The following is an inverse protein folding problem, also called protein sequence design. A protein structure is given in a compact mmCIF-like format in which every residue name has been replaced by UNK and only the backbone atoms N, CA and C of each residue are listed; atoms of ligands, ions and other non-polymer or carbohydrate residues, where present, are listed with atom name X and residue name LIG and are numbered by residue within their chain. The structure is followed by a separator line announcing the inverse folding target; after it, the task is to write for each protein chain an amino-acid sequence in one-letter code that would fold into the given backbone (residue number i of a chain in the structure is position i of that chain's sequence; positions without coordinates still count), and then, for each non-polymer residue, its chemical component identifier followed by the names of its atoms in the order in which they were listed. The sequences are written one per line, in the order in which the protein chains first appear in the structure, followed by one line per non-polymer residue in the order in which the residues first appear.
data_IF_901788234307
#
_entry.id   IF_901788234307
#
_cell.length_a   1.000
_cell.length_b   1.000
_cell.length_c   1.000
_cell.angle_alpha   90.00
_cell.angle_beta   90.00
_cell.angle_gamma   90.00
#
_symmetry.space_group_name_H-M   'P 1'
#
loop_
_entity.id
_entity.type
_entity.pdbx_description
1 polymer ?
#
# COMPACT_ATOMS: atom_id res chain seq x y z
N UNK A 1 4.47 -16.23 -5.68
CA UNK A 1 3.25 -16.13 -6.92
C UNK A 1 3.60 -14.80 -7.27
N UNK A 2 4.03 -14.38 -8.42
CA UNK A 2 3.92 -12.46 -8.41
C UNK A 2 2.51 -11.65 -9.15
N UNK A 3 1.63 -12.80 -9.45
CA UNK A 3 0.20 -12.25 -10.00
C UNK A 3 -0.34 -11.30 -9.41
N UNK A 4 -1.07 -10.41 -10.44
CA UNK A 4 -1.73 -9.24 -9.46
C UNK A 4 -2.55 -9.37 -9.00
N UNK A 5 -3.54 -8.05 -8.29
CA UNK A 5 -4.55 -8.84 -7.06
C UNK A 5 -5.93 -9.30 -8.49
N UNK A 6 -6.60 -10.08 -7.98
CA UNK A 6 -7.50 -11.15 -8.90
C UNK A 6 -8.69 -10.03 -8.84
N UNK A 7 -9.11 -9.45 -8.11
CA UNK A 7 -10.33 -7.72 -8.13
C UNK A 7 -9.51 -6.67 -8.63
N UNK A 8 -7.60 -6.43 -8.83
CA UNK A 8 -8.14 -5.29 -9.40
C UNK A 8 -8.65 -4.61 -10.34
N UNK A 9 -8.58 -5.25 -11.55
CA UNK A 9 -9.27 -4.72 -12.70
C UNK A 9 -10.72 -4.04 -12.30
N UNK A 10 -11.79 -4.94 -11.68
CA UNK A 10 -13.00 -5.01 -10.81
C UNK A 10 -12.88 -3.58 -10.53
N UNK A 11 -12.13 -3.31 -9.34
CA UNK A 11 -11.79 -2.24 -8.08
C UNK A 11 -11.44 -0.81 -8.67
N UNK A 12 -10.71 -1.19 -9.95
CA UNK A 12 -10.49 0.11 -11.00
C UNK A 12 -11.40 0.60 -11.79
N UNK A 13 -11.92 -0.25 -12.53
CA UNK A 13 -13.23 0.03 -13.25
C UNK A 13 -14.26 0.80 -12.30
N UNK A 14 -14.49 0.65 -11.35
CA UNK A 14 -15.44 1.16 -10.32
C UNK A 14 -14.47 2.87 -9.85
N UNK A 15 -13.83 3.34 -10.03
CA UNK A 15 -13.13 4.08 -9.44
C UNK A 15 -12.90 3.90 -8.15
N UNK A 16 -12.47 2.33 -7.65
CA UNK A 16 -12.19 2.10 -5.93
C UNK A 16 -10.55 2.26 -5.67
N UNK A 17 -10.39 2.69 -6.46
CA UNK A 17 -8.67 3.27 -6.01
C UNK A 17 -8.23 4.41 -5.71
N UNK A 18 -9.20 5.28 -6.42
CA UNK A 18 -9.54 7.02 -6.70
C UNK A 18 -10.05 7.30 -5.23
N UNK A 19 -11.32 6.35 -4.73
CA UNK A 19 -12.41 6.52 -3.61
C UNK A 19 -11.05 6.50 -2.06
N UNK A 20 -10.48 5.10 -2.13
CA UNK A 20 -9.61 4.85 -1.46
C UNK A 20 -8.44 5.37 -1.19
N UNK A 21 -7.95 5.88 -1.97
CA UNK A 21 -7.06 7.09 -1.79
C UNK A 21 -7.39 8.69 -1.23
N UNK A 22 -8.61 8.74 -1.96
CA UNK A 22 -9.47 10.34 -1.44
C UNK A 22 -9.34 9.80 0.41
N UNK A 23 -9.85 8.72 0.68
CA UNK A 23 -9.91 8.15 2.05
C UNK A 23 -8.73 8.41 3.40
N UNK A 24 -7.78 7.68 2.40
CA UNK A 24 -6.69 7.90 2.90
C UNK A 24 -5.71 9.65 2.94
N UNK A 25 -6.38 10.26 2.20
CA UNK A 25 -5.61 11.86 2.20
C UNK A 25 -6.72 12.57 2.89
N UNK A 26 -7.99 12.31 3.38
CA UNK A 26 -8.86 13.02 4.31
C UNK A 26 -8.93 12.48 5.44
N UNK A 27 -7.23 11.60 6.07
CA UNK A 27 -6.98 11.27 7.26
C UNK A 27 -7.99 11.86 8.34
N UNK A 28 -9.18 11.03 8.02
CA UNK A 28 -10.36 11.91 9.31
C UNK A 28 -10.29 11.05 10.51
N UNK A 29 -9.38 9.79 10.37
CA UNK A 29 -8.77 8.89 11.90
C UNK A 29 -7.68 8.27 11.11
N UNK A 30 -6.66 7.96 12.44
CA UNK A 30 -6.00 7.13 12.04
C UNK A 30 -5.98 5.72 12.08
N UNK A 31 -7.19 5.44 11.92
CA UNK A 31 -8.06 3.69 11.78
C UNK A 31 -8.38 4.09 9.83
N UNK A 32 -8.64 4.69 9.91
CA UNK A 32 -9.05 5.17 8.28
C UNK A 32 -8.44 5.33 7.71
N UNK A 33 -7.21 5.36 7.92
CA UNK A 33 -6.11 6.13 6.96
C UNK A 33 -5.38 5.18 6.94
N UNK A 34 -4.67 4.42 8.04
CA UNK A 34 -3.84 2.86 8.19
C UNK A 34 -4.55 2.18 7.01
N UNK A 35 -6.14 2.09 7.36
CA UNK A 35 -6.74 0.89 6.56
C UNK A 35 -6.89 0.97 4.99
N UNK A 36 -6.79 2.42 4.77
CA UNK A 36 -7.00 2.99 3.21
C UNK A 36 -5.46 2.56 2.20
N UNK A 37 -4.65 2.80 3.22
CA UNK A 37 -2.43 2.54 2.99
C UNK A 37 -2.77 1.20 2.71
N UNK A 38 -3.49 0.34 3.69
CA UNK A 38 -3.14 -1.30 3.72
C UNK A 38 -3.67 -1.73 2.44
N UNK A 39 -4.88 -1.26 1.97
CA UNK A 39 -5.35 -1.54 1.58
C UNK A 39 -5.44 -1.21 -0.24
N UNK A 40 -4.87 -0.40 -0.39
CA UNK A 40 -4.27 0.18 -1.77
C UNK A 40 -2.69 -0.60 -1.78
N UNK A 41 -2.04 -0.73 -1.09
CA UNK A 41 -0.91 -2.00 -1.09
C UNK A 41 -1.12 -3.29 -1.26
N UNK A 42 -2.45 -3.86 -0.75
CA UNK A 42 -2.73 -5.39 -1.23
C UNK A 42 -3.14 -4.74 -2.73
N UNK A 43 -4.08 -4.56 -3.34
CA UNK A 43 -4.51 -4.05 -4.23
C UNK A 43 -3.70 -3.69 -5.54
N UNK A 44 -2.69 -3.02 -5.17
CA UNK A 44 -1.66 -3.53 -6.31
C UNK A 44 -0.19 -4.36 -5.97
N UNK A 45 -0.85 -5.36 -5.34
CA UNK A 45 0.09 -6.61 -5.68
C UNK A 45 0.60 -6.36 -6.60
N UNK A 46 1.78 -6.87 -7.07
CA UNK A 46 2.60 -7.47 -8.10
C UNK A 46 2.42 -6.40 -9.24
N UNK A 47 1.77 -5.21 -9.04
CA UNK A 47 1.11 -3.91 -10.13
C UNK A 47 2.08 -2.58 -10.14
N UNK A 48 2.28 -2.03 -10.42
CA UNK A 48 3.03 -0.36 -10.56
C UNK A 48 1.80 0.26 -9.71
N UNK A 49 2.26 0.97 -8.81
CA UNK A 49 1.46 2.60 -8.86
C UNK A 49 2.06 3.54 -9.47
N UNK A 50 1.52 3.51 -10.46
CA UNK A 50 1.87 4.44 -11.92
C UNK A 50 1.85 6.18 -11.44
N UNK A 51 0.67 6.65 -10.57
CA UNK A 51 0.61 7.56 -9.82
C UNK A 51 1.71 7.83 -8.67
N UNK A 52 2.80 9.01 -9.19
CA UNK A 52 3.58 8.80 -8.54
C UNK A 52 3.52 9.63 -7.06
N UNK A 53 2.94 10.63 -6.46
CA UNK A 53 2.29 10.78 -5.68
C UNK A 53 2.07 9.92 -4.59
N UNK A 54 0.82 8.79 -5.06
CA UNK A 54 0.25 7.89 -4.36
C UNK A 54 1.53 6.78 -4.13
N UNK A 55 1.88 6.57 -4.80
CA UNK A 55 2.99 5.82 -4.73
C UNK A 55 3.73 6.00 -3.27
N UNK A 56 4.56 7.19 -3.62
CA UNK A 56 5.20 7.90 -2.60
C UNK A 56 4.44 7.92 -0.93
N UNK A 57 3.38 8.54 -0.98
CA UNK A 57 2.51 8.46 0.16
C UNK A 57 2.05 7.39 0.61
N UNK A 58 1.42 6.41 -0.12
CA UNK A 58 1.08 4.98 0.48
C UNK A 58 2.36 4.46 1.04
N UNK A 59 3.58 4.80 0.48
CA UNK A 59 5.03 3.75 0.83
C UNK A 59 5.57 4.26 2.09
N UNK A 60 5.39 5.43 2.03
CA UNK A 60 5.99 6.52 3.44
C UNK A 60 4.77 6.22 4.81
N UNK A 61 3.69 6.08 4.60
CA UNK A 61 2.71 5.79 5.48
C UNK A 61 3.16 3.94 5.65
N UNK A 62 2.88 3.24 4.97
CA UNK A 62 2.85 1.84 4.87
C UNK A 62 4.35 1.27 6.12
N UNK A 63 5.51 2.15 5.87
CA UNK A 63 6.85 2.45 6.87
C UNK A 63 6.48 2.66 7.84
N UNK A 64 5.91 3.41 8.40
CA UNK A 64 6.04 4.11 9.81
C UNK A 64 5.07 3.40 10.41
N UNK A 65 3.96 2.30 10.00
CA UNK A 65 3.33 1.38 10.84
C UNK A 65 4.10 0.26 11.31
N UNK A 66 5.36 0.25 10.73
CA UNK A 66 5.94 -0.96 10.99
C UNK A 66 5.80 -1.14 12.68
N UNK A 67 6.17 -0.05 13.31
CA UNK A 67 6.03 -0.40 14.87
C UNK A 67 4.75 -0.40 15.58
N UNK A 68 3.59 -0.12 15.08
CA UNK A 68 2.34 -0.31 15.48
C UNK A 68 1.75 -0.95 16.33
N UNK A 69 1.57 -0.78 17.92
CA UNK A 69 0.66 -1.44 18.90
C UNK A 69 0.00 -2.63 18.54
N UNK A 70 -0.98 -2.37 17.45
CA UNK A 70 -1.74 -3.48 16.90
C UNK A 70 -1.54 -4.08 16.02
N UNK A 71 -1.07 -6.05 16.29
CA UNK A 71 -0.68 -7.01 15.39
C UNK A 71 -1.74 -6.78 14.46
N UNK A 72 -2.89 -6.79 14.30
CA UNK A 72 -3.66 -6.27 12.53
C UNK A 72 -2.55 -5.66 11.91
N UNK A 73 -2.74 -4.54 12.42
CA UNK A 73 -1.96 -3.31 11.79
C UNK A 73 -0.99 -3.77 10.89
N UNK A 74 0.35 -4.43 11.76
CA UNK A 74 1.48 -4.68 11.73
C UNK A 74 1.33 -5.60 10.34
N UNK A 75 0.66 -6.97 11.17
CA UNK A 75 0.88 -7.79 10.14
C UNK A 75 0.15 -7.48 8.83
N UNK A 76 -0.42 -6.79 8.42
CA UNK A 76 -1.09 -6.70 7.32
C UNK A 76 -0.23 -5.44 6.55
N UNK A 77 -0.25 -4.22 6.91
CA UNK A 77 1.31 -3.56 6.62
C UNK A 77 2.57 -4.38 5.91
N UNK A 78 2.65 -4.99 6.65
CA UNK A 78 4.33 -6.45 5.99
C UNK A 78 3.56 -6.76 4.81
N UNK A 79 2.74 -7.08 5.05
CA UNK A 79 1.91 -7.84 3.81
C UNK A 79 2.06 -6.96 2.21
N UNK A 80 1.46 -5.71 2.98
CA UNK A 80 0.94 -4.61 2.05
C UNK A 80 2.66 -4.37 1.12
N UNK A 81 3.66 -3.95 2.05
CA UNK A 81 5.20 -3.35 1.45
C UNK A 81 5.49 -4.85 0.87
N UNK A 82 5.63 -5.98 0.78
CA UNK A 82 5.99 -7.35 0.49
C UNK A 82 5.15 -7.32 -0.96
N UNK A 83 3.63 -7.33 -1.20
CA UNK A 83 3.08 -7.14 -2.62
C UNK A 83 3.43 -6.17 -3.59
N UNK A 84 3.28 -4.88 -2.88
CA UNK A 84 4.14 -3.77 -3.62
C UNK A 84 5.47 -4.26 -4.19
N UNK A 85 6.26 -4.32 -3.14
CA UNK A 85 7.56 -5.34 -3.86
C UNK A 85 7.97 -6.16 -4.78
N UNK A 86 6.70 -6.95 -5.27
CA UNK A 86 6.62 -7.74 -6.05
C UNK A 86 6.55 -7.02 -7.72
N UNK A 87 6.41 -5.58 -7.99
CA UNK A 87 6.70 -4.81 -8.67
C UNK A 87 7.96 -4.12 -8.65
N UNK A 88 8.83 -3.77 -9.44
CA UNK A 88 10.54 -3.19 -9.45
C UNK A 88 10.28 -1.99 -9.22
N UNK A 89 9.44 -1.00 -9.62
CA UNK A 89 9.31 0.53 -9.41
C UNK A 89 8.81 0.61 -7.87
N UNK A 90 7.49 -0.06 -7.46
CA UNK A 90 7.16 0.07 -6.59
C UNK A 90 8.41 -0.28 -4.83
N UNK A 91 9.08 -1.01 -5.49
CA UNK A 91 10.31 -2.00 -4.76
C UNK A 91 11.38 -0.53 -4.84
N UNK A 92 11.55 -0.31 -5.41
CA UNK A 92 12.30 0.95 -5.68
C UNK A 92 12.40 1.91 -4.81
N UNK A 93 11.14 2.32 -4.47
CA UNK A 93 10.68 3.53 -3.85
C UNK A 93 10.59 3.10 -2.22
N UNK A 94 10.24 1.74 -2.44
CA UNK A 94 10.31 1.14 -0.54
C UNK A 94 11.74 0.68 -0.19
N UNK A 95 12.51 0.62 -1.11
CA UNK A 95 14.13 0.54 -0.55
C UNK A 95 15.13 1.93 -0.95
N UNK A 96 14.07 3.15 -1.52
CA UNK A 96 15.38 4.04 -1.49
C UNK A 96 15.86 5.33 -0.32
N UNK A 97 15.50 4.60 0.39
CA UNK A 97 15.89 5.50 2.01
C UNK A 97 17.02 4.21 2.42
N UNK A 98 17.46 3.36 2.13
CA UNK A 98 17.73 2.03 2.96
C UNK A 98 16.70 1.13 3.84
N UNK A 99 15.57 1.37 3.63
CA UNK A 99 14.12 0.91 3.99
C UNK A 99 14.56 -0.54 3.71
N UNK A 100 14.53 -1.59 4.68
CA UNK A 100 14.25 -3.61 4.45
C UNK A 100 12.80 -3.73 3.86
N UNK A 101 12.46 -4.16 3.29
CA UNK A 101 11.30 -5.05 3.17
C UNK A 101 11.20 -6.00 3.78
N UNK A 102 9.87 -6.05 5.09
CA UNK A 102 9.68 -6.90 5.82
C UNK A 102 9.76 -8.30 5.53
N UNK A 103 10.46 -9.46 6.36
CA UNK A 103 9.92 -10.96 5.90
C UNK A 103 8.84 -11.11 6.05
#
# INVERSE_FOLDING_TARGET
MNQPHPYFESINTLGGVEKVFSLFRRNASKHSKDQAAICIGQIFRAKEIVDADMRREIIAHLKLLINDPVDWVKINQKQALRFLAQNAVNRAEIESDGFVIPQ
#
